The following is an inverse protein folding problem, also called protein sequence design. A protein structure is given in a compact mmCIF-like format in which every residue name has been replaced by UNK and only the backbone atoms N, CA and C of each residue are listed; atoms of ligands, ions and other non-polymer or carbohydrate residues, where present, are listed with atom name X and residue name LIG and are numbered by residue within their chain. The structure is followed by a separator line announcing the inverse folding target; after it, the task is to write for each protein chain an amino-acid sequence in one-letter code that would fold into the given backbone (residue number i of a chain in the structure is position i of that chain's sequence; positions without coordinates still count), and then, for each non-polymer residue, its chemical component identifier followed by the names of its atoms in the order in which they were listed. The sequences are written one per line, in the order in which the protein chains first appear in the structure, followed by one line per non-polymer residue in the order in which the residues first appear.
data_IF_964325091970
#
_entry.id   IF_964325091970
#
_cell.length_a   1.000
_cell.length_b   1.000
_cell.length_c   1.000
_cell.angle_alpha   90.00
_cell.angle_beta   90.00
_cell.angle_gamma   90.00
#
_symmetry.space_group_name_H-M   'P 1'
#
loop_
_entity.id
_entity.type
_entity.pdbx_description
1 polymer ?
#
# COMPACT_ATOMS: atom_id res chain seq x y z
N UNK A 1 -29.10 -26.70 -9.33
CA UNK A 1 -28.04 -27.00 -8.45
C UNK A 1 -26.61 -26.54 -9.54
N UNK A 2 -26.20 -25.40 -9.95
CA UNK A 2 -25.36 -24.96 -10.45
C UNK A 2 -24.15 -25.18 -9.67
N UNK A 3 -23.45 -26.25 -9.93
CA UNK A 3 -21.87 -25.83 -8.76
C UNK A 3 -20.79 -24.61 -9.55
N UNK A 4 -20.75 -23.53 -9.16
CA UNK A 4 -20.25 -22.46 -9.76
C UNK A 4 -18.09 -22.78 -9.25
N UNK A 5 -17.86 -23.30 -10.53
CA UNK A 5 -16.53 -23.48 -10.47
C UNK A 5 -16.04 -22.58 -9.81
N UNK A 6 -14.92 -22.89 -8.63
CA UNK A 6 -13.99 -21.78 -8.14
C UNK A 6 -12.91 -22.03 -8.97
N UNK A 7 -13.34 -20.29 -9.98
CA UNK A 7 -12.17 -19.49 -10.57
C UNK A 7 -11.03 -19.08 -9.26
N UNK A 8 -10.05 -19.86 -9.38
CA UNK A 8 -8.77 -18.92 -9.01
C UNK A 8 -8.50 -17.79 -9.72
N UNK A 9 -9.26 -16.46 -9.72
CA UNK A 9 -8.93 -15.00 -10.51
C UNK A 9 -7.78 -14.45 -9.80
N UNK A 10 -6.70 -15.05 -8.63
CA UNK A 10 -6.14 -14.40 -8.02
C UNK A 10 -5.51 -13.61 -8.77
N UNK A 11 -5.26 -13.48 -9.80
CA UNK A 11 -3.82 -13.00 -10.35
C UNK A 11 -4.36 -11.55 -11.51
N UNK A 12 -6.03 -11.83 -11.79
CA UNK A 12 -6.25 -10.80 -13.06
C UNK A 12 -7.02 -9.46 -12.40
N UNK A 13 -7.06 -9.54 -11.01
CA UNK A 13 -8.27 -8.28 -10.04
C UNK A 13 -6.99 -7.53 -10.34
N UNK A 14 -7.28 -6.11 -11.26
CA UNK A 14 -6.09 -4.93 -11.18
C UNK A 14 -5.59 -4.72 -9.81
N UNK A 15 -6.24 -4.63 -8.57
CA UNK A 15 -5.69 -4.25 -6.84
C UNK A 15 -4.67 -5.84 -6.69
N UNK A 16 -4.63 -7.13 -7.23
CA UNK A 16 -3.28 -8.14 -6.42
C UNK A 16 -2.29 -7.76 -7.35
N UNK A 17 -2.44 -7.08 -8.66
CA UNK A 17 -1.84 -7.14 -9.56
C UNK A 17 -0.32 -5.54 -9.20
N UNK A 18 -1.01 -4.70 -9.05
CA UNK A 18 -0.83 -3.56 -7.85
C UNK A 18 -0.18 -3.74 -7.02
N UNK A 19 -0.67 -4.53 -6.00
CA UNK A 19 0.07 -4.82 -4.99
C UNK A 19 1.46 -5.89 -5.42
N UNK A 20 1.81 -6.49 -5.62
CA UNK A 20 2.23 -7.75 -6.34
C UNK A 20 3.66 -6.73 -7.36
N UNK A 21 3.25 -5.65 -7.96
CA UNK A 21 4.50 -5.03 -8.33
C UNK A 21 5.15 -4.18 -7.60
N UNK A 22 4.22 -3.83 -6.45
CA UNK A 22 4.71 -2.73 -5.18
C UNK A 22 6.02 -3.72 -4.29
N UNK A 23 5.58 -5.26 -4.49
CA UNK A 23 6.56 -5.93 -3.68
C UNK A 23 7.69 -6.38 -4.47
N UNK A 24 7.48 -6.17 -5.66
CA UNK A 24 8.84 -6.87 -6.53
C UNK A 24 9.78 -5.60 -6.90
N UNK A 25 8.90 -4.41 -6.93
CA UNK A 25 10.04 -3.35 -6.91
C UNK A 25 10.56 -2.74 -5.59
N UNK A 26 12.19 -2.44 -5.57
CA UNK A 26 12.56 -1.51 -4.68
C UNK A 26 11.71 -0.71 -3.74
N UNK A 27 11.04 -0.77 -2.60
CA UNK A 27 10.81 0.10 -1.66
C UNK A 27 11.51 1.05 -1.05
N UNK A 28 11.49 2.13 -1.85
CA UNK A 28 11.94 3.35 -0.80
C UNK A 28 10.84 3.73 0.32
N UNK A 29 11.67 4.54 1.00
CA UNK A 29 10.95 5.28 2.08
C UNK A 29 11.40 6.98 1.93
N UNK A 30 10.07 7.66 1.97
CA UNK A 30 10.20 9.00 1.44
C UNK A 30 10.49 9.71 3.58
N UNK A 31 11.37 10.39 3.43
CA UNK A 31 11.32 11.45 4.68
C UNK A 31 10.52 11.60 5.97
N UNK A 32 8.90 12.03 5.24
CA UNK A 32 8.17 11.92 6.01
C UNK A 32 7.32 10.61 6.31
N UNK A 33 7.48 9.73 5.42
CA UNK A 33 7.11 7.67 5.80
C UNK A 33 7.77 7.57 6.53
N UNK A 34 8.97 7.76 6.85
CA UNK A 34 10.31 7.26 7.98
C UNK A 34 9.76 7.87 9.27
N UNK A 35 9.69 9.17 9.28
CA UNK A 35 9.10 9.98 10.51
C UNK A 35 7.92 9.12 10.60
N UNK A 36 6.83 8.85 9.57
CA UNK A 36 5.58 8.50 10.15
C UNK A 36 5.98 7.11 10.74
N UNK A 37 6.67 6.32 9.86
CA UNK A 37 6.94 4.63 10.71
C UNK A 37 7.36 4.99 12.38
N UNK A 38 8.74 5.52 12.00
CA UNK A 38 8.84 5.96 13.59
C UNK A 38 7.91 6.34 15.20
N UNK A 39 7.09 7.48 14.52
CA UNK A 39 5.98 7.37 15.38
C UNK A 39 4.71 6.48 15.53
N UNK A 40 5.00 5.87 14.20
CA UNK A 40 3.53 4.67 14.38
C UNK A 40 4.29 3.17 14.98
N UNK A 41 5.57 2.94 14.93
CA UNK A 41 6.79 1.90 16.18
C UNK A 41 5.92 1.01 14.78
N UNK A 42 6.02 1.08 13.60
CA UNK A 42 6.17 0.50 12.36
C UNK A 42 7.36 0.02 12.16
N UNK A 43 7.83 -0.80 11.93
CA UNK A 43 9.33 -1.80 11.45
C UNK A 43 9.12 -2.10 10.09
N UNK A 44 10.00 -2.26 9.18
CA UNK A 44 10.18 -2.45 7.94
C UNK A 44 9.68 -3.93 7.18
N UNK A 45 9.66 -5.35 8.32
CA UNK A 45 8.59 -6.17 8.36
C UNK A 45 7.10 -6.11 8.55
N UNK A 46 7.21 -4.92 9.45
CA UNK A 46 5.23 -4.22 9.44
C UNK A 46 4.81 -4.12 8.08
N UNK A 47 5.66 -3.04 7.83
CA UNK A 47 5.23 -2.41 6.73
C UNK A 47 5.09 -3.29 4.99
N UNK A 48 6.01 -3.83 5.41
CA UNK A 48 6.09 -5.42 4.09
C UNK A 48 5.14 -6.09 4.26
N UNK A 49 4.66 -6.51 5.72
CA UNK A 49 3.14 -6.91 6.01
C UNK A 49 1.84 -6.17 5.48
N UNK A 50 1.54 -4.99 6.35
CA UNK A 50 0.84 -4.30 5.20
C UNK A 50 0.56 -4.01 4.11
N UNK A 51 1.28 -4.18 3.27
CA UNK A 51 1.37 -3.93 1.72
C UNK A 51 1.02 -4.99 1.64
N UNK A 52 1.37 -6.69 1.86
CA UNK A 52 1.22 -7.92 1.53
C UNK A 52 -0.45 -7.81 1.64
N UNK A 53 -1.17 -7.33 2.78
CA UNK A 53 -2.62 -7.48 3.27
C UNK A 53 -3.09 -6.67 2.88
N UNK A 54 -2.49 -5.93 2.04
CA UNK A 54 -3.57 -4.36 1.79
C UNK A 54 -4.21 -4.79 0.58
N UNK A 55 -5.47 -3.73 0.51
CA UNK A 55 -6.17 -3.37 -0.69
C UNK A 55 -6.08 -2.21 -1.12
N UNK A 56 -6.45 -2.11 -2.78
CA UNK A 56 -6.00 -0.76 -3.92
C UNK A 56 -7.04 0.16 -3.18
N UNK A 57 -7.10 1.28 -2.85
CA UNK A 57 -8.42 2.30 -2.84
C UNK A 57 -8.20 2.77 -4.39
N UNK A 58 -8.69 2.26 -5.37
CA UNK A 58 -8.80 3.26 -7.00
C UNK A 58 -9.20 4.44 -6.85
N UNK A 59 -10.26 4.38 -6.03
CA UNK A 59 -11.02 6.30 -5.66
C UNK A 59 -10.61 6.92 -5.18
N UNK A 60 -9.34 7.13 -4.15
CA UNK A 60 -8.46 7.60 -3.93
C UNK A 60 -7.21 7.61 -4.64
N UNK A 61 -6.85 6.86 -5.73
CA UNK A 61 -5.62 6.57 -6.39
C UNK A 61 -5.54 7.59 -6.60
N UNK A 62 -4.33 8.46 -7.23
CA UNK A 62 -3.89 9.08 -8.81
C UNK A 62 -3.19 8.05 -9.79
N UNK A 63 -3.64 6.99 -10.58
CA UNK A 63 -3.50 6.33 -11.48
C UNK A 63 -2.94 6.36 -12.79
N UNK A 64 -3.10 7.87 -13.11
CA UNK A 64 -3.31 8.38 -14.34
C UNK A 64 -1.58 9.57 -14.66
N UNK A 65 -1.25 9.25 -13.22
CA UNK A 65 -0.11 10.64 -13.24
C UNK A 65 0.96 9.36 -13.83
N UNK A 66 2.12 10.60 -14.66
CA UNK A 66 3.01 10.25 -15.18
C UNK A 66 4.18 10.26 -14.56
N UNK A 67 5.43 10.57 -14.51
CA UNK A 67 5.75 9.17 -14.74
C UNK A 67 5.61 7.85 -13.64
N UNK A 68 5.31 8.31 -12.79
CA UNK A 68 4.49 7.49 -11.49
C UNK A 68 3.50 7.80 -10.95
N UNK A 69 2.50 6.67 -11.26
CA UNK A 69 0.94 6.95 -10.32
C UNK A 69 1.50 6.30 -8.95
N UNK A 70 0.75 7.22 -8.01
CA UNK A 70 0.31 7.28 -6.91
C UNK A 70 -0.93 6.37 -6.54
N UNK A 71 -0.78 5.09 -5.61
CA UNK A 71 -1.63 4.28 -4.85
C UNK A 71 -2.00 4.73 -3.82
N UNK A 72 -3.55 4.25 -3.49
CA UNK A 72 -4.01 4.35 -1.86
C UNK A 72 -3.79 3.12 -1.47
N UNK A 73 -3.39 2.26 -0.33
CA UNK A 73 -3.48 0.95 -0.24
C UNK A 73 -4.43 0.98 1.60
N UNK A 74 -4.90 0.53 1.43
CA UNK A 74 -5.62 0.10 3.06
C UNK A 74 -5.68 -1.00 3.59
N UNK A 75 -4.84 -0.90 4.76
CA UNK A 75 -4.49 -2.44 5.29
C UNK A 75 -5.09 -2.47 6.64
N UNK A 76 -4.69 -4.00 7.42
CA UNK A 76 -5.37 -3.47 9.22
C UNK A 76 -3.84 -3.36 9.78
N UNK A 77 -4.15 -3.20 11.10
CA UNK A 77 -2.76 -2.80 11.86
C UNK A 77 -3.44 -2.90 13.50
N UNK A 78 -3.39 -3.88 14.25
CA UNK A 78 -3.72 -4.13 15.79
C UNK A 78 -5.03 -3.71 15.61
N UNK A 79 -5.98 -3.98 14.88
CA UNK A 79 -7.69 -3.51 15.01
C UNK A 79 -7.86 -2.02 14.60
N UNK A 80 -6.78 -1.15 13.87
CA UNK A 80 -6.87 0.27 13.35
C UNK A 80 -6.20 -0.57 11.64
N UNK A 81 -7.74 1.03 10.53
CA UNK A 81 -6.77 0.93 9.90
C UNK A 81 -5.55 1.65 9.40
N UNK A 82 -4.55 0.88 8.78
CA UNK A 82 -3.43 1.77 8.30
C UNK A 82 -3.92 2.02 6.62
N UNK A 83 -3.40 3.23 5.93
CA UNK A 83 -3.97 3.53 4.80
C UNK A 83 -2.25 4.56 4.75
N UNK A 84 -1.66 3.94 3.41
CA UNK A 84 -0.46 3.99 2.64
C UNK A 84 -0.52 4.77 1.58
N UNK A 85 0.34 5.66 1.02
CA UNK A 85 0.25 6.33 -0.23
C UNK A 85 1.52 5.97 -0.70
N UNK A 86 1.21 5.13 -1.44
CA UNK A 86 2.93 4.79 -2.65
C UNK A 86 2.51 5.31 -3.95
N UNK A 87 4.03 6.04 -4.12
CA UNK A 87 4.26 6.52 -5.69
C UNK A 87 4.99 5.07 -6.46
N UNK A 88 4.38 4.53 -7.49
CA UNK A 88 4.85 3.50 -8.05
C UNK A 88 5.41 3.71 -9.34
N UNK A 89 7.17 3.63 -9.66
CA UNK A 89 7.56 3.95 -10.66
C UNK A 89 8.01 2.93 -11.82
N UNK A 90 8.52 2.81 -12.51
CA UNK A 90 9.29 1.78 -13.36
C UNK A 90 10.21 1.01 -12.87
N UNK A 91 11.09 1.38 -11.76
CA UNK A 91 12.10 0.32 -10.62
C UNK A 91 11.96 0.54 -9.49
N UNK A 92 10.91 1.22 -9.00
CA UNK A 92 10.68 1.75 -7.76
C UNK A 92 9.58 1.63 -7.21
N UNK A 93 9.08 1.40 -5.97
CA UNK A 93 8.04 2.07 -5.01
C UNK A 93 8.37 2.97 -4.04
N UNK A 94 7.62 3.89 -4.23
CA UNK A 94 8.34 4.90 -2.69
C UNK A 94 7.03 5.38 -2.34
N UNK A 95 7.36 4.85 -0.96
CA UNK A 95 6.15 4.90 0.47
C UNK A 95 6.34 6.44 0.41
N UNK A 96 5.51 7.38 0.09
CA UNK A 96 5.14 8.68 -0.08
C UNK A 96 4.38 9.16 1.51
N UNK A 97 3.78 8.60 2.10
CA UNK A 97 2.98 8.65 3.44
C UNK A 97 2.17 7.20 3.99
N UNK A 98 2.45 7.50 5.43
CA UNK A 98 1.63 6.31 6.10
C UNK A 98 1.28 7.04 7.41
N UNK A 99 -0.86 6.44 7.82
CA UNK A 99 -1.48 7.07 8.41
C UNK A 99 -2.34 5.70 8.95
N UNK A 100 -2.26 6.00 10.26
CA UNK A 100 -2.84 5.03 11.29
C UNK A 100 -3.70 5.62 11.71
N UNK A 101 -5.44 5.34 11.58
CA UNK A 101 -7.06 5.80 11.52
C UNK A 101 -6.86 6.22 13.51
N UNK A 102 -6.78 7.08 13.82
CA UNK A 102 -6.78 7.25 15.71
C UNK A 102 -5.57 8.12 16.04
N UNK A 103 -4.77 7.62 15.15
CA UNK A 103 -3.26 8.06 15.81
C UNK A 103 -2.66 9.62 14.61
N UNK A 104 -2.12 10.52 15.76
CA UNK A 104 -1.44 11.63 15.03
C UNK A 104 -0.06 11.76 15.24
N UNK A 105 0.84 12.07 13.71
CA UNK A 105 2.13 12.03 13.48
C UNK A 105 2.76 13.66 13.30
N UNK A 106 3.15 14.25 13.95
CA UNK A 106 3.96 15.56 13.30
C UNK A 106 4.97 15.07 12.78
N UNK A 107 5.17 15.05 11.64
CA UNK A 107 6.13 15.02 10.55
C UNK A 107 6.13 16.18 9.83
N UNK A 108 7.02 16.82 9.77
CA UNK A 108 7.51 18.21 8.72
C UNK A 108 8.85 18.21 7.91
#
# INVERSE_FOLDING_TARGET
MIKDRDRNLKGWLPAERVVQEIQDHELIISKDAACQLKCLDISHNDLLALVKNAKVDFGQSKVRIKPCPSYVLESGLNKKSAILEIQKCEKSATLINIKVVGQKCECS
#
